data_IF_646378936627
#
_entry.id   IF_646378936627
#
_cell.length_a   1.000
_cell.length_b   1.000
_cell.length_c   1.000
_cell.angle_alpha   90.00
_cell.angle_beta   90.00
_cell.angle_gamma   90.00
#
_symmetry.space_group_name_H-M   'P 1'
#
loop_
_entity.id
_entity.type
_entity.pdbx_description
1 polymer ?
#
# COMPACT_ATOMS: atom_id res chain seq x y z
N UNK A 1 -11.85 59.38 -18.38
CA UNK A 1 -12.30 58.63 -17.03
C UNK A 1 -11.68 57.32 -17.34
N UNK A 2 -10.79 56.97 -17.10
CA UNK A 2 -9.80 55.22 -17.08
C UNK A 2 -10.21 54.38 -16.51
N UNK A 3 -10.82 53.44 -16.82
CA UNK A 3 -11.24 51.82 -16.26
C UNK A 3 -10.39 51.09 -16.47
N UNK A 4 -9.42 51.25 -15.87
CA UNK A 4 -8.68 49.94 -16.00
C UNK A 4 -9.26 48.58 -15.32
N UNK A 5 -9.55 47.58 -16.10
CA UNK A 5 -10.03 45.89 -15.68
C UNK A 5 -8.85 45.47 -15.36
N UNK A 6 -8.50 45.01 -13.81
CA UNK A 6 -7.56 44.21 -13.69
C UNK A 6 -8.15 42.41 -14.01
N UNK A 7 -7.45 42.21 -15.00
CA UNK A 7 -7.16 40.52 -15.03
C UNK A 7 -6.58 40.15 -14.03
N UNK A 8 -7.67 39.16 -13.33
CA UNK A 8 -7.29 38.66 -12.05
C UNK A 8 -6.81 36.75 -12.88
N UNK A 9 -5.52 36.91 -13.27
CA UNK A 9 -4.81 35.42 -13.07
C UNK A 9 -5.06 34.34 -12.44
N UNK A 10 -6.22 33.42 -12.60
CA UNK A 10 -6.20 32.26 -12.08
C UNK A 10 -4.90 30.93 -11.95
N UNK A 11 -3.98 31.39 -11.15
CA UNK A 11 -3.21 30.34 -10.67
C UNK A 11 -3.73 29.22 -10.30
N UNK A 12 -4.08 28.18 -11.65
CA UNK A 12 -4.15 26.56 -11.10
C UNK A 12 -3.19 26.22 -10.85
N UNK A 13 -2.75 25.98 -9.19
CA UNK A 13 -1.62 25.31 -8.40
C UNK A 13 -1.91 24.07 -9.26
N UNK A 14 -0.56 23.41 -9.85
CA UNK A 14 -1.03 22.07 -9.89
C UNK A 14 -0.22 21.72 -9.20
N UNK A 15 -0.98 21.14 -8.37
CA UNK A 15 -0.69 20.40 -6.85
C UNK A 15 -0.15 19.00 -7.46
N UNK A 16 1.04 19.08 -7.49
CA UNK A 16 2.00 17.63 -8.28
C UNK A 16 1.40 16.62 -6.90
N UNK A 17 1.46 15.51 -7.23
CA UNK A 17 0.80 14.56 -6.33
C UNK A 17 2.60 14.66 -5.53
N UNK A 18 2.56 14.90 -4.83
CA UNK A 18 4.29 14.40 -3.87
C UNK A 18 4.13 13.27 -3.47
N UNK A 19 5.21 12.40 -4.22
CA UNK A 19 5.24 11.06 -3.15
C UNK A 19 5.12 10.68 -1.98
N UNK A 20 4.22 10.02 -1.17
CA UNK A 20 4.37 10.53 0.13
C UNK A 20 5.94 9.08 0.98
N UNK A 21 6.38 9.70 1.21
CA UNK A 21 7.31 8.91 1.62
C UNK A 21 7.17 7.55 3.00
N UNK A 22 6.66 6.48 2.36
CA UNK A 22 5.74 5.46 3.25
C UNK A 22 7.03 4.67 2.86
N UNK A 23 7.78 4.41 2.31
CA UNK A 23 8.52 2.70 1.83
C UNK A 23 9.69 3.19 1.33
N UNK A 24 11.08 3.25 2.10
CA UNK A 24 12.31 2.83 1.54
C UNK A 24 12.53 1.57 0.78
N UNK A 25 13.52 1.80 0.10
CA UNK A 25 14.14 0.62 -1.11
C UNK A 25 15.08 0.03 -0.21
N UNK A 26 15.42 -1.49 -0.12
CA UNK A 26 16.25 -1.86 0.92
C UNK A 26 16.15 -3.43 0.66
N UNK A 27 16.69 -4.16 1.89
CA UNK A 27 16.47 -5.18 1.96
C UNK A 27 15.67 -5.23 3.77
N UNK A 28 14.63 -6.20 3.26
CA UNK A 28 13.22 -5.88 4.31
C UNK A 28 12.88 -7.26 4.54
N UNK A 29 12.47 -7.36 5.80
CA UNK A 29 11.62 -8.83 6.78
C UNK A 29 10.15 -8.38 6.94
N UNK A 30 9.80 -9.47 6.50
CA UNK A 30 8.25 -9.38 7.48
C UNK A 30 7.84 -10.42 8.37
N UNK A 31 6.75 -10.17 8.96
CA UNK A 31 6.12 -11.11 9.63
C UNK A 31 5.17 -10.87 9.87
N UNK A 32 4.20 -12.23 9.66
CA UNK A 32 2.57 -12.34 9.86
C UNK A 32 2.03 -13.26 11.58
N UNK A 33 0.95 -12.53 11.88
CA UNK A 33 0.40 -13.48 13.11
C UNK A 33 -0.86 -13.61 12.38
N UNK A 34 -1.17 -14.82 12.55
CA UNK A 34 -2.09 -15.33 12.08
C UNK A 34 -3.29 -15.90 13.36
N UNK A 35 -4.37 -15.22 13.46
CA UNK A 35 -4.95 -15.38 14.45
C UNK A 35 -4.66 -15.35 15.65
N UNK A 36 -3.43 -14.56 16.17
CA UNK A 36 -3.01 -14.06 17.31
C UNK A 36 -2.27 -15.63 17.31
N UNK A 37 -1.82 -16.35 16.74
CA UNK A 37 -1.48 -17.66 16.95
C UNK A 37 0.02 -18.44 16.24
N UNK A 38 0.08 -18.24 14.93
CA UNK A 38 0.62 -18.85 14.06
C UNK A 38 1.39 -17.38 13.21
N UNK A 39 2.68 -17.36 14.03
CA UNK A 39 3.56 -16.67 13.26
C UNK A 39 4.40 -17.05 12.10
N UNK A 40 4.66 -16.08 11.19
CA UNK A 40 5.03 -16.67 9.88
C UNK A 40 6.50 -15.41 9.62
N UNK A 41 7.02 -15.94 9.42
CA UNK A 41 8.51 -14.85 9.28
C UNK A 41 8.68 -14.98 7.49
N UNK A 42 9.37 -14.22 6.68
CA UNK A 42 9.44 -14.18 5.18
C UNK A 42 10.45 -13.21 5.02
N UNK A 43 11.54 -13.38 4.24
CA UNK A 43 12.75 -12.75 3.96
C UNK A 43 13.95 -13.09 4.75
N UNK A 44 15.13 -12.36 4.03
CA UNK A 44 15.42 -11.08 3.93
C UNK A 44 14.47 -11.16 2.11
N UNK A 45 14.13 -9.77 1.68
CA UNK A 45 13.87 -9.58 0.47
C UNK A 45 14.32 -8.42 0.16
N UNK A 46 15.05 -8.15 -1.52
CA UNK A 46 15.15 -6.98 -1.73
C UNK A 46 13.86 -6.16 -2.49
N UNK A 47 13.42 -4.99 -1.79
CA UNK A 47 12.72 -4.05 -2.14
C UNK A 47 13.80 -2.89 -3.03
N UNK A 48 13.16 -2.80 -4.55
CA UNK A 48 13.92 -1.73 -5.31
C UNK A 48 13.23 -0.31 -5.07
N UNK A 49 13.99 0.48 -5.60
CA UNK A 49 13.68 1.49 -5.89
C UNK A 49 12.60 1.92 -6.35
N UNK A 50 11.91 1.31 -7.64
CA UNK A 50 10.68 1.28 -8.27
C UNK A 50 9.53 0.40 -7.29
N UNK A 51 9.99 -0.48 -6.81
CA UNK A 51 8.93 -0.66 -5.86
C UNK A 51 8.59 -0.18 -4.98
N UNK A 52 9.61 0.65 -4.04
CA UNK A 52 9.41 1.74 -3.39
C UNK A 52 8.76 3.08 -3.71
N UNK A 53 9.24 3.33 -5.08
CA UNK A 53 8.23 4.40 -5.50
C UNK A 53 6.94 3.98 -5.95
N UNK A 54 6.49 2.60 -6.51
CA UNK A 54 4.93 2.52 -6.49
C UNK A 54 4.43 2.34 -5.09
N UNK A 55 4.64 1.62 -3.97
CA UNK A 55 4.05 1.81 -2.26
C UNK A 55 3.98 3.77 -2.31
N UNK A 56 5.02 4.24 -2.58
CA UNK A 56 5.02 5.78 -2.24
C UNK A 56 4.12 6.45 -3.09
N UNK A 57 3.35 6.19 -4.57
CA UNK A 57 3.06 6.49 -5.22
C UNK A 57 1.35 7.01 -4.80
N UNK A 58 0.56 7.00 -6.27
CA UNK A 58 -1.02 7.12 -5.88
C UNK A 58 -1.66 5.82 -5.55
N UNK A 59 -3.29 6.02 -5.15
CA UNK A 59 -3.76 4.58 -4.95
C UNK A 59 -3.72 3.92 -6.63
N UNK A 60 -3.79 4.55 -7.45
CA UNK A 60 -4.01 3.87 -8.82
C UNK A 60 -2.72 3.14 -9.24
N UNK A 61 -1.56 4.29 -8.60
CA UNK A 61 -0.13 3.35 -9.08
C UNK A 61 -0.05 2.13 -8.15
N UNK A 62 -0.40 2.07 -6.79
CA UNK A 62 -0.19 0.95 -5.70
C UNK A 62 -1.75 -0.39 -6.92
N UNK A 63 -2.93 -0.01 -6.99
CA UNK A 63 -3.58 -0.57 -7.57
C UNK A 63 -3.09 -1.51 -9.03
N UNK A 64 -1.87 -0.91 -9.76
CA UNK A 64 -1.72 -1.88 -10.63
C UNK A 64 -0.26 -2.57 -10.30
N UNK A 65 0.39 -2.59 -9.18
CA UNK A 65 0.77 -3.15 -8.90
C UNK A 65 0.69 -4.30 -7.89
N UNK A 66 -0.41 -4.22 -7.47
CA UNK A 66 -1.14 -5.38 -6.92
C UNK A 66 -2.30 -6.09 -8.17
N UNK A 67 -2.36 -5.79 -8.86
CA UNK A 67 -3.09 -6.02 -10.54
C UNK A 67 -1.96 -7.27 -10.82
N UNK A 68 -0.70 -6.52 -10.78
CA UNK A 68 0.42 -7.41 -11.31
C UNK A 68 0.98 -8.24 -10.93
N UNK A 69 0.53 -8.43 -9.66
CA UNK A 69 1.53 -9.55 -8.54
C UNK A 69 1.38 -10.37 -8.62
N UNK A 70 1.97 -11.85 -8.69
CA UNK A 70 1.85 -12.72 -8.93
C UNK A 70 0.73 -13.45 -7.33
N UNK A 71 0.26 -12.95 -6.61
CA UNK A 71 -0.18 -13.06 -5.16
C UNK A 71 -1.51 -12.77 -5.33
N UNK A 72 -1.79 -11.70 -6.61
CA UNK A 72 -3.25 -11.45 -6.32
C UNK A 72 -3.89 -11.48 -7.56
N UNK A 73 -3.30 -12.28 -8.52
CA UNK A 73 -3.26 -12.62 -10.07
C UNK A 73 -4.40 -12.98 -10.23
N UNK A 74 -5.10 -13.80 -9.40
CA UNK A 74 -6.56 -14.51 -9.61
C UNK A 74 -7.61 -13.80 -8.86
N UNK A 75 -7.43 -12.28 -8.23
CA UNK A 75 -8.27 -11.82 -7.77
C UNK A 75 -9.00 -10.53 -8.35
N UNK A 76 -9.86 -10.03 -8.02
CA UNK A 76 -10.22 -8.88 -8.06
C UNK A 76 -9.84 -7.47 -7.21
N UNK A 77 -9.25 -7.09 -7.06
CA UNK A 77 -8.39 -5.60 -6.54
C UNK A 77 -9.43 -4.60 -6.42
N UNK A 78 -9.64 -3.76 -5.34
CA UNK A 78 -10.74 -3.28 -5.20
C UNK A 78 -10.88 -2.02 -4.32
N UNK A 79 -11.28 -0.82 -4.21
CA UNK A 79 -10.97 -0.14 -3.19
C UNK A 79 -10.07 0.41 -2.76
N UNK A 80 -8.75 0.42 -3.21
CA UNK A 80 -7.33 1.22 -3.15
C UNK A 80 -7.71 1.89 -2.80
N UNK A 81 -6.95 2.44 -1.66
CA UNK A 81 -6.76 3.85 -0.81
C UNK A 81 -5.53 3.99 -0.54
N UNK A 82 -4.68 5.39 -0.52
CA UNK A 82 -3.84 5.54 -0.56
C UNK A 82 -3.58 6.65 0.15
N UNK A 83 -3.21 7.14 1.58
CA UNK A 83 -3.68 8.74 2.44
C UNK A 83 -2.80 8.65 3.37
N UNK A 84 -1.59 9.56 2.92
CA UNK A 84 -0.67 9.90 3.57
C UNK A 84 0.33 8.86 3.75
N UNK A 85 0.55 8.33 5.19
CA UNK A 85 1.15 7.15 5.51
C UNK A 85 0.17 5.75 5.50
N UNK A 86 -1.06 5.56 5.14
CA UNK A 86 -1.84 4.18 5.05
C UNK A 86 -1.96 3.83 3.63
N UNK A 87 -1.98 3.25 3.29
CA UNK A 87 -2.80 2.32 2.39
C UNK A 87 -4.02 0.94 3.01
N UNK A 88 -5.04 0.90 1.91
CA UNK A 88 -5.96 0.24 2.66
C UNK A 88 -6.26 -0.47 0.72
N UNK A 89 -6.90 -1.46 0.50
CA UNK A 89 -7.42 -2.38 -0.05
C UNK A 89 -8.12 -3.28 -0.13
N UNK A 90 -9.33 -3.70 -0.90
CA UNK A 90 -9.96 -5.07 -0.80
C UNK A 90 -9.84 -5.43 -1.85
N UNK A 91 -9.84 -7.10 -1.95
CA UNK A 91 -9.62 -8.21 -3.28
C UNK A 91 -10.83 -8.84 -2.77
N UNK A 92 -11.06 -9.47 -4.33
CA UNK A 92 -12.24 -10.33 -4.45
C UNK A 92 -11.57 -12.11 -4.99
N UNK A 93 -10.80 -12.96 -4.31
CA UNK A 93 -10.04 -14.06 -4.59
C UNK A 93 -11.24 -14.85 -4.64
N UNK A 94 -11.83 -15.51 -5.76
CA UNK A 94 -13.15 -16.54 -5.81
C UNK A 94 -14.28 -15.92 -5.10
N UNK A 95 -14.40 -16.74 -3.73
CA UNK A 95 -15.51 -16.56 -3.17
C UNK A 95 -14.69 -15.65 -1.57
N UNK A 96 -13.68 -15.88 -1.25
CA UNK A 96 -12.75 -14.87 -0.36
C UNK A 96 -12.62 -13.61 -0.63
N UNK A 97 -13.53 -12.73 0.35
CA UNK A 97 -13.00 -11.22 0.53
C UNK A 97 -12.05 -10.92 1.25
N UNK A 98 -11.06 -9.68 0.99
CA UNK A 98 -9.80 -10.12 1.57
C UNK A 98 -10.05 -8.48 2.03
N UNK A 99 -9.39 -8.05 2.90
CA UNK A 99 -9.74 -6.42 3.65
C UNK A 99 -7.88 -6.52 3.57
N UNK A 100 -7.21 -5.54 3.85
CA UNK A 100 -6.13 -4.67 3.86
C UNK A 100 -6.22 -3.46 4.49
N UNK A 101 -5.77 -3.34 5.51
CA UNK A 101 -4.82 -1.68 6.12
C UNK A 101 -4.01 -1.71 6.59
N UNK A 102 -2.70 -0.90 5.93
CA UNK A 102 -1.16 -1.04 6.43
C UNK A 102 -0.62 0.17 6.49
N UNK A 103 -0.08 0.21 7.78
CA UNK A 103 0.29 2.25 8.08
C UNK A 103 2.19 1.48 8.11
N UNK A 104 2.53 3.00 7.41
CA UNK A 104 4.22 2.86 7.05
C UNK A 104 4.80 3.52 7.48
N UNK A 105 5.90 3.45 7.94
CA UNK A 105 7.00 4.23 8.33
C UNK A 105 7.49 4.04 7.39
N UNK A 106 9.00 5.07 6.87
CA UNK A 106 10.07 5.05 5.68
C UNK A 106 10.52 3.69 5.57
N UNK A 107 11.47 2.87 6.99
CA UNK A 107 11.49 1.70 7.39
C UNK A 107 10.57 1.08 7.84
N UNK A 108 9.84 1.09 7.81
CA UNK A 108 8.94 0.09 8.94
C UNK A 108 7.43 0.18 8.46
N UNK A 109 6.49 -1.08 8.92
CA UNK A 109 5.52 -1.20 8.36
C UNK A 109 4.53 -2.16 9.41
N UNK A 110 3.64 -1.86 9.75
CA UNK A 110 2.19 -2.88 10.38
C UNK A 110 0.72 -2.38 9.76
N UNK A 111 0.25 -3.62 9.82
CA UNK A 111 -1.08 -3.63 9.21
C UNK A 111 -1.74 -5.12 9.98
N UNK A 112 -3.27 -4.98 9.18
CA UNK A 112 -4.18 -5.93 9.38
C UNK A 112 -5.00 -6.19 8.34
N UNK A 113 -4.33 -8.01 7.61
CA UNK A 113 -5.30 -8.12 6.73
C UNK A 113 -6.60 -9.11 7.42
N UNK A 114 -7.25 -8.68 6.49
CA UNK A 114 -8.76 -9.71 7.05
C UNK A 114 -8.93 -10.69 6.18
N UNK A 115 -9.45 -12.00 6.21
CA UNK A 115 -10.27 -12.87 4.82
C UNK A 115 -11.36 -13.12 5.42
N UNK A 116 -12.33 -12.98 4.75
CA UNK A 116 -13.79 -13.60 4.60
C UNK A 116 -14.55 -14.86 3.73
N UNK A 117 -14.55 -15.96 3.91
CA UNK A 117 -15.01 -16.88 3.11
C UNK A 117 -16.89 -17.33 3.93
N UNK A 118 -17.08 -17.47 2.68
CA UNK A 118 -18.64 -18.44 3.05
C UNK A 118 -18.46 -19.68 4.12
N UNK A 119 -19.12 -19.85 4.81
CA UNK A 119 -18.72 -21.46 5.75
C UNK A 119 -17.46 -21.23 6.54
N UNK A 120 -16.38 -20.33 6.98
CA UNK A 120 -15.74 -20.54 7.51
C UNK A 120 -15.65 -19.06 8.57
N UNK A 121 -15.14 -19.14 9.26
CA UNK A 121 -14.68 -18.57 10.80
C UNK A 121 -13.42 -17.26 10.18
N UNK A 122 -14.05 -15.81 10.00
CA UNK A 122 -12.94 -14.86 9.72
C UNK A 122 -11.56 -15.37 9.93
N UNK A 123 -10.40 -14.99 9.10
CA UNK A 123 -8.76 -15.16 9.78
C UNK A 123 -8.43 -13.90 9.67
N UNK A 124 -7.56 -13.75 10.71
CA UNK A 124 -7.11 -12.35 11.24
C UNK A 124 -5.75 -12.09 10.85
N UNK A 125 -4.89 -11.66 9.94
CA UNK A 125 -3.54 -11.90 9.79
C UNK A 125 -2.82 -10.13 10.46
N UNK A 126 -2.54 -10.04 11.43
CA UNK A 126 -1.38 -8.94 11.80
C UNK A 126 0.05 -8.90 11.00
N UNK A 127 0.01 -8.04 10.40
CA UNK A 127 1.70 -8.34 9.36
C UNK A 127 2.24 -6.77 10.01
N UNK A 128 3.43 -7.00 9.74
CA UNK A 128 4.47 -5.96 10.35
C UNK A 128 5.51 -6.24 9.30
N UNK A 129 6.64 -5.06 9.32
CA UNK A 129 7.91 -5.25 8.22
C UNK A 129 9.04 -4.23 8.67
N UNK A 130 10.00 -4.79 8.49
CA UNK A 130 11.29 -3.56 8.81
C UNK A 130 12.28 -3.62 7.83
N UNK A 131 12.67 -2.99 7.32
CA UNK A 131 14.16 -2.50 6.82
C UNK A 131 15.38 -3.06 8.02
N UNK A 132 16.16 -4.05 7.02
CA UNK A 132 17.31 -4.29 7.95
C UNK A 132 18.59 -3.92 7.14
N UNK A 133 18.47 -3.50 6.37
CA UNK A 133 20.01 -2.79 5.51
C UNK A 133 19.41 -2.68 3.95
N UNK A 134 20.47 -2.42 3.38
CA UNK A 134 20.45 -2.36 2.05
C UNK A 134 20.72 -3.41 1.09
N UNK A 135 20.16 -3.62 -0.02
CA UNK A 135 20.60 -4.77 -0.97
C UNK A 135 21.65 -4.97 -1.43
N UNK A 136 22.54 -6.60 -1.14
CA UNK A 136 23.61 -6.60 -2.12
C UNK A 136 24.23 -6.26 -2.86
#
# INVERSE_FOLDING_TARGET
>A
MKHLLPAALLALGCQGAQAADRFEPGLWRSSALIDGKTERRTGPRCVTDKEAQTMNGSAASIRGALEASPDWKACSIRDVRADGDSVAFSAVCADAVTTSQTRYQPSSYSGTITVTQPGAPTMTMSIKGERVGSCP
#
